data_IF_543565592312
#
_entry.id   IF_543565592312
#
_cell.length_a   1.000
_cell.length_b   1.000
_cell.length_c   1.000
_cell.angle_alpha   90.00
_cell.angle_beta   90.00
_cell.angle_gamma   90.00
#
_symmetry.space_group_name_H-M   'P 1'
#
loop_
_entity.id
_entity.type
_entity.pdbx_description
1 polymer ?
#
# COMPACT_ATOMS: atom_id res chain seq x y z
N UNK A 1 54.55 60.31 -35.28
CA UNK A 1 54.13 59.91 -34.13
C UNK A 1 52.73 58.95 -34.20
N UNK A 2 51.59 59.12 -35.20
CA UNK A 2 50.21 58.95 -34.92
C UNK A 2 49.97 57.32 -35.39
N UNK A 3 50.87 56.66 -35.76
CA UNK A 3 50.79 54.95 -36.37
C UNK A 3 51.23 54.27 -35.33
N UNK A 4 52.31 54.82 -34.25
CA UNK A 4 52.83 53.68 -33.34
C UNK A 4 51.71 54.05 -32.00
N UNK A 5 50.68 54.87 -31.48
CA UNK A 5 50.11 54.92 -31.13
C UNK A 5 49.13 54.35 -31.53
N UNK A 6 47.84 54.23 -32.46
CA UNK A 6 47.46 53.32 -32.92
C UNK A 6 47.72 51.59 -32.94
N UNK A 7 48.82 51.41 -33.47
CA UNK A 7 49.42 49.81 -33.24
C UNK A 7 49.43 49.75 -31.33
N UNK A 8 49.88 50.31 -30.91
CA UNK A 8 49.61 50.50 -28.82
C UNK A 8 47.78 49.88 -28.48
N UNK A 9 46.91 50.78 -29.10
CA UNK A 9 46.02 50.89 -29.08
C UNK A 9 45.57 49.45 -29.55
N UNK A 10 45.49 49.19 -30.53
CA UNK A 10 45.03 47.99 -31.45
C UNK A 10 45.41 46.54 -30.23
N UNK A 11 46.91 46.94 -29.58
CA UNK A 11 47.39 45.52 -29.22
C UNK A 11 46.93 45.72 -28.05
N UNK A 12 46.73 46.85 -26.88
CA UNK A 12 45.78 46.79 -25.92
C UNK A 12 44.64 46.26 -26.13
N UNK A 13 43.87 46.74 -26.78
CA UNK A 13 42.76 46.04 -26.81
C UNK A 13 42.51 44.56 -27.14
N UNK A 14 43.25 44.08 -28.46
CA UNK A 14 43.21 42.57 -28.12
C UNK A 14 43.52 42.33 -27.38
N UNK A 15 44.51 42.47 -26.20
CA UNK A 15 44.52 41.88 -24.96
C UNK A 15 43.66 41.89 -23.64
N UNK A 16 43.00 42.76 -24.14
CA UNK A 16 42.05 42.99 -23.24
C UNK A 16 41.08 42.47 -23.87
N UNK A 17 40.56 41.96 -25.12
CA UNK A 17 39.39 41.00 -25.31
C UNK A 17 39.78 39.84 -25.41
N UNK A 18 41.19 39.37 -25.35
CA UNK A 18 41.88 38.27 -24.76
C UNK A 18 41.93 37.89 -23.21
N UNK A 19 41.66 39.20 -22.24
CA UNK A 19 41.43 38.38 -21.00
C UNK A 19 40.15 38.44 -20.50
N UNK A 20 39.43 39.05 -21.53
CA UNK A 20 38.04 39.20 -21.23
C UNK A 20 37.34 37.35 -21.52
N UNK A 21 37.77 37.23 -22.92
CA UNK A 21 37.67 35.54 -23.23
C UNK A 21 38.26 34.64 -22.00
N UNK A 22 39.49 34.87 -21.42
CA UNK A 22 40.00 33.98 -20.79
C UNK A 22 39.01 33.94 -19.14
N UNK A 23 38.32 34.99 -18.85
CA UNK A 23 37.59 34.89 -17.34
C UNK A 23 36.16 34.03 -17.97
N UNK A 24 35.92 32.74 -16.95
CA UNK A 24 34.82 32.36 -16.62
C UNK A 24 34.61 32.06 -15.56
N UNK A 25 33.10 32.10 -15.46
CA UNK A 25 32.54 32.25 -13.89
C UNK A 25 31.58 30.75 -13.77
N UNK A 26 32.20 29.79 -12.72
CA UNK A 26 31.69 28.98 -12.15
C UNK A 26 30.84 29.09 -11.10
N UNK A 27 29.12 28.86 -11.08
CA UNK A 27 28.50 29.10 -10.38
C UNK A 27 28.60 27.99 -9.23
N UNK A 28 27.79 28.29 -7.72
CA UNK A 28 28.55 27.81 -6.83
C UNK A 28 27.98 26.69 -6.94
N UNK A 29 26.34 25.63 -7.37
CA UNK A 29 25.90 24.75 -7.64
C UNK A 29 26.38 24.14 -9.10
N UNK A 30 27.39 24.36 -9.44
CA UNK A 30 28.23 23.84 -10.56
C UNK A 30 30.10 23.43 -10.12
N UNK A 31 30.11 22.59 -11.18
CA UNK A 31 31.59 22.20 -10.82
C UNK A 31 31.86 22.40 -12.15
N UNK A 32 33.53 22.67 -12.72
CA UNK A 32 34.32 22.65 -13.74
C UNK A 32 35.06 21.67 -14.15
N UNK A 33 34.72 21.01 -15.09
CA UNK A 33 35.92 20.12 -15.50
C UNK A 33 36.22 20.29 -16.98
N UNK A 34 37.96 20.40 -16.62
CA UNK A 34 38.77 21.43 -17.76
C UNK A 34 39.43 20.36 -18.51
N UNK A 35 39.35 20.44 -20.03
CA UNK A 35 40.45 19.45 -20.84
C UNK A 35 40.92 20.77 -21.19
N UNK A 36 42.37 19.88 -21.35
CA UNK A 36 43.28 20.29 -22.06
C UNK A 36 43.77 19.66 -23.19
N UNK A 37 43.48 20.23 -24.34
CA UNK A 37 44.29 19.63 -25.71
C UNK A 37 43.49 17.95 -25.65
N UNK A 38 42.00 17.91 -25.11
CA UNK A 38 41.53 16.93 -24.64
C UNK A 38 41.91 15.79 -23.75
N UNK A 39 42.65 16.17 -22.98
CA UNK A 39 42.78 15.43 -21.53
C UNK A 39 42.11 16.03 -20.63
N UNK A 40 41.55 15.35 -19.84
CA UNK A 40 40.97 15.90 -18.66
C UNK A 40 42.08 16.79 -17.50
N UNK A 41 42.21 17.65 -17.09
CA UNK A 41 43.25 18.46 -16.32
C UNK A 41 42.74 17.98 -14.90
N UNK A 42 43.34 17.21 -13.78
CA UNK A 42 43.01 16.39 -12.83
C UNK A 42 42.45 17.08 -11.44
N UNK A 43 42.49 18.23 -11.96
CA UNK A 43 41.42 18.99 -10.73
C UNK A 43 40.49 20.11 -11.40
N UNK A 44 38.98 19.63 -10.81
CA UNK A 44 37.59 20.01 -10.70
C UNK A 44 37.99 21.47 -10.13
N UNK A 45 37.49 22.65 -11.03
CA UNK A 45 37.42 23.67 -10.96
C UNK A 45 36.38 24.10 -9.88
N UNK A 46 36.44 24.81 -9.09
CA UNK A 46 35.86 25.06 -7.82
C UNK A 46 34.81 26.12 -7.96
N UNK A 47 33.75 26.57 -7.81
CA UNK A 47 33.11 27.91 -7.46
C UNK A 47 33.67 29.09 -7.97
N UNK A 48 33.32 30.19 -8.62
CA UNK A 48 34.20 31.28 -9.03
C UNK A 48 34.47 31.83 -9.94
N UNK A 49 35.57 33.05 -10.22
CA UNK A 49 35.87 33.43 -11.16
C UNK A 49 37.41 32.29 -11.70
N UNK A 50 37.06 31.60 -12.85
CA UNK A 50 38.23 30.92 -13.25
C UNK A 50 39.12 31.59 -14.49
N UNK A 51 40.34 31.15 -14.26
CA UNK A 51 41.04 31.50 -15.29
C UNK A 51 41.26 29.99 -16.65
N UNK A 52 40.74 30.40 -17.85
CA UNK A 52 41.21 29.66 -18.98
C UNK A 52 42.33 29.89 -19.78
N UNK A 53 42.85 28.90 -20.49
CA UNK A 53 43.45 29.42 -21.61
C UNK A 53 42.57 29.04 -22.73
N UNK A 54 42.25 30.42 -23.56
CA UNK A 54 41.38 30.37 -25.18
C UNK A 54 42.34 29.35 -25.78
N UNK A 55 41.36 28.56 -26.81
CA UNK A 55 41.97 27.39 -27.54
C UNK A 55 42.40 26.49 -27.41
N UNK A 56 43.16 26.48 -26.08
CA UNK A 56 43.79 24.89 -25.23
C UNK A 56 42.88 24.65 -24.17
N UNK A 57 41.99 25.19 -23.66
CA UNK A 57 40.98 24.94 -22.55
C UNK A 57 39.62 24.64 -23.20
N UNK A 58 38.80 23.20 -22.94
CA UNK A 58 37.60 23.47 -22.92
C UNK A 58 37.19 23.11 -21.68
N UNK A 59 36.16 24.10 -21.08
CA UNK A 59 35.51 23.86 -20.01
C UNK A 59 34.02 23.12 -19.80
N UNK A 60 33.52 22.02 -19.18
CA UNK A 60 32.46 21.43 -19.22
C UNK A 60 31.45 21.57 -17.69
N UNK A 61 30.71 22.32 -17.26
CA UNK A 61 30.31 22.45 -15.86
C UNK A 61 29.29 21.30 -16.06
N UNK A 62 29.17 21.19 -14.79
CA UNK A 62 28.80 19.69 -14.53
C UNK A 62 27.50 20.41 -12.93
N UNK A 63 26.21 19.96 -12.83
CA UNK A 63 25.40 20.65 -11.76
C UNK A 63 25.51 19.67 -10.72
N UNK A 64 25.78 19.88 -9.49
CA UNK A 64 26.04 19.18 -8.52
C UNK A 64 25.01 19.02 -7.45
N UNK A 65 23.88 19.88 -7.98
CA UNK A 65 22.16 19.94 -7.63
C UNK A 65 21.63 18.76 -7.59
N UNK A 66 20.89 18.16 -6.78
CA UNK A 66 19.60 17.35 -6.79
C UNK A 66 18.85 17.33 -7.91
N UNK A 67 18.65 16.07 -8.64
CA UNK A 67 18.11 16.39 -10.28
C UNK A 67 16.86 14.65 -10.33
N UNK A 68 15.89 15.76 -10.27
CA UNK A 68 14.59 14.52 -10.33
C UNK A 68 14.68 13.75 -11.81
N UNK A 69 14.71 12.24 -11.71
CA UNK A 69 14.43 11.75 -12.99
C UNK A 69 13.24 11.04 -12.73
N UNK A 70 12.38 11.15 -13.33
CA UNK A 70 10.92 10.38 -13.62
C UNK A 70 11.58 9.14 -14.38
N UNK A 71 11.67 8.13 -13.91
CA UNK A 71 11.37 6.61 -14.96
C UNK A 71 10.16 6.31 -15.51
N UNK A 72 10.49 5.74 -16.59
CA UNK A 72 8.91 5.51 -17.59
C UNK A 72 8.56 4.36 -17.36
N UNK A 73 6.74 4.32 -16.91
CA UNK A 73 6.07 3.21 -16.43
C UNK A 73 6.92 2.17 -17.01
N UNK A 74 6.89 0.93 -15.82
CA UNK A 74 7.86 -0.34 -16.08
C UNK A 74 6.77 -0.99 -16.15
N UNK A 75 5.73 -2.01 -17.22
CA UNK A 75 4.96 -3.39 -17.28
C UNK A 75 5.77 -4.48 -16.50
N UNK A 76 6.12 -5.53 -15.42
CA UNK A 76 6.41 -6.45 -15.12
C UNK A 76 5.70 -7.51 -14.75
N UNK A 77 5.69 -9.10 -14.37
CA UNK A 77 5.15 -9.79 -13.92
C UNK A 77 5.85 -9.58 -12.26
N UNK A 78 4.80 -9.89 -11.40
CA UNK A 78 5.52 -9.88 -10.10
C UNK A 78 5.62 -11.48 -9.77
N UNK A 79 6.50 -11.88 -8.15
CA UNK A 79 6.34 -13.65 -7.93
C UNK A 79 5.25 -14.50 -8.12
N UNK A 80 4.40 -13.56 -7.59
CA UNK A 80 2.72 -13.89 -7.66
C UNK A 80 1.93 -13.99 -8.69
N UNK A 81 2.54 -13.69 -9.77
CA UNK A 81 2.35 -14.17 -11.61
C UNK A 81 1.10 -12.90 -11.55
N UNK A 82 1.37 -11.79 -11.21
CA UNK A 82 0.24 -10.69 -11.39
C UNK A 82 1.24 -9.51 -12.46
N UNK A 83 0.28 -9.13 -13.46
CA UNK A 83 0.97 -7.93 -14.28
C UNK A 83 0.77 -6.85 -13.52
N UNK A 84 1.85 -6.02 -13.69
CA UNK A 84 1.93 -4.65 -13.03
C UNK A 84 2.28 -3.76 -14.07
N UNK A 85 2.43 -2.22 -13.67
CA UNK A 85 2.80 -1.34 -14.67
C UNK A 85 3.01 -0.56 -13.26
N UNK A 86 4.29 -0.14 -12.81
CA UNK A 86 4.98 0.41 -12.03
C UNK A 86 5.97 1.94 -12.74
N UNK A 87 5.49 2.63 -11.94
CA UNK A 87 6.69 4.22 -12.74
C UNK A 87 7.15 4.62 -11.10
N UNK A 88 8.10 5.01 -11.33
CA UNK A 88 9.06 5.88 -10.53
C UNK A 88 10.32 6.89 -10.45
N UNK A 89 10.03 7.73 -8.99
CA UNK A 89 11.13 8.90 -9.21
C UNK A 89 12.40 8.61 -9.02
N UNK A 90 13.60 8.68 -9.36
CA UNK A 90 14.92 8.20 -8.70
C UNK A 90 15.38 9.87 -8.44
N UNK A 91 16.10 10.23 -7.59
CA UNK A 91 16.56 11.44 -6.71
C UNK A 91 18.33 11.75 -6.75
N UNK A 92 18.85 12.02 -7.31
CA UNK A 92 19.93 11.94 -7.44
C UNK A 92 21.21 13.16 -8.03
N UNK A 93 22.18 12.99 -7.74
CA UNK A 93 23.23 14.11 -7.79
C UNK A 93 24.79 13.69 -8.17
N UNK A 94 25.17 14.50 -8.91
CA UNK A 94 26.68 14.05 -8.91
C UNK A 94 27.72 14.62 -7.79
N UNK A 95 28.25 13.51 -7.79
CA UNK A 95 29.40 13.54 -6.74
C UNK A 95 30.91 13.83 -7.53
N UNK A 96 31.31 12.87 -8.29
CA UNK A 96 32.43 13.34 -9.64
C UNK A 96 32.39 13.86 -10.33
N UNK A 97 32.36 14.91 -10.65
CA UNK A 97 32.02 15.41 -12.07
C UNK A 97 33.09 15.17 -13.18
N UNK A 98 34.08 14.16 -12.95
CA UNK A 98 35.20 13.85 -14.09
C UNK A 98 34.27 12.53 -13.85
N UNK A 99 34.60 11.56 -13.35
CA UNK A 99 33.85 10.23 -13.69
C UNK A 99 32.55 10.44 -14.19
N UNK A 100 31.32 11.45 -14.22
CA UNK A 100 30.18 11.72 -14.83
C UNK A 100 30.38 12.24 -16.23
N UNK A 101 31.37 12.52 -16.68
CA UNK A 101 31.52 12.99 -18.36
C UNK A 101 32.59 11.96 -18.81
N UNK A 102 33.65 11.55 -18.71
CA UNK A 102 34.83 10.48 -18.82
C UNK A 102 34.20 9.22 -18.89
N UNK A 103 33.46 8.73 -18.07
CA UNK A 103 33.11 7.51 -18.40
C UNK A 103 31.68 6.79 -18.81
N UNK A 104 31.02 8.11 -18.95
CA UNK A 104 29.03 8.03 -18.91
C UNK A 104 29.24 9.02 -20.22
N UNK A 105 28.84 8.69 -21.82
CA UNK A 105 28.42 10.23 -22.59
C UNK A 105 27.12 10.72 -21.86
N UNK A 106 26.52 10.57 -21.81
CA UNK A 106 25.17 10.94 -20.79
C UNK A 106 24.70 10.09 -19.36
N UNK A 107 24.91 10.36 -18.56
CA UNK A 107 24.69 9.90 -17.26
C UNK A 107 23.21 9.82 -17.11
N UNK A 108 22.60 11.23 -17.11
CA UNK A 108 21.27 11.23 -17.51
C UNK A 108 20.08 9.76 -17.49
N UNK A 109 20.48 9.66 -18.82
CA UNK A 109 20.32 8.52 -20.04
C UNK A 109 20.52 7.42 -18.84
N UNK A 110 21.77 7.05 -18.91
CA UNK A 110 22.35 5.75 -18.22
C UNK A 110 21.80 5.56 -17.02
N UNK A 111 20.92 6.14 -15.99
CA UNK A 111 20.48 6.71 -14.78
C UNK A 111 19.32 5.49 -15.29
N UNK A 112 18.21 6.52 -16.09
CA UNK A 112 17.32 5.76 -16.39
C UNK A 112 17.31 4.52 -16.79
N UNK A 113 17.99 4.02 -17.54
CA UNK A 113 18.60 2.72 -18.26
C UNK A 113 18.29 2.01 -16.72
N UNK A 114 19.10 1.76 -16.38
CA UNK A 114 19.51 1.15 -14.99
C UNK A 114 18.26 1.16 -13.83
N UNK A 115 17.64 2.53 -13.69
CA UNK A 115 16.97 2.26 -12.75
C UNK A 115 15.68 1.37 -13.58
N UNK A 116 15.24 1.67 -14.94
CA UNK A 116 14.11 0.95 -15.44
C UNK A 116 14.52 -0.72 -15.21
N UNK A 117 15.82 -1.13 -15.66
CA UNK A 117 16.35 -2.79 -15.35
C UNK A 117 16.05 -3.06 -14.00
N UNK A 118 16.98 -2.11 -12.87
CA UNK A 118 16.52 -2.38 -11.55
C UNK A 118 15.24 -2.95 -11.29
N UNK A 119 14.24 -1.76 -11.86
CA UNK A 119 12.88 -1.83 -11.10
C UNK A 119 12.13 -3.28 -11.27
N UNK A 120 12.18 -3.30 -13.10
CA UNK A 120 12.04 -4.87 -13.38
C UNK A 120 11.96 -5.85 -12.86
N UNK A 121 13.32 -6.14 -12.44
CA UNK A 121 13.90 -7.08 -11.63
C UNK A 121 13.42 -7.29 -10.35
N UNK A 122 13.18 -5.75 -9.18
CA UNK A 122 12.85 -6.21 -8.04
C UNK A 122 11.65 -6.63 -8.11
N UNK A 123 10.30 -5.56 -8.99
CA UNK A 123 9.25 -5.84 -9.50
C UNK A 123 9.01 -7.61 -9.10
N UNK A 124 9.90 -8.07 -10.29
CA UNK A 124 10.08 -9.84 -10.86
C UNK A 124 10.04 -10.96 -9.25
N UNK A 125 10.76 -9.71 -8.46
CA UNK A 125 11.33 -10.88 -6.86
C UNK A 125 10.31 -10.83 -6.02
N UNK A 126 9.10 -9.57 -5.85
CA UNK A 126 8.40 -9.09 -5.07
C UNK A 126 6.81 -9.83 -4.95
N UNK A 127 5.95 -9.80 -4.36
CA UNK A 127 5.06 -10.34 -3.98
C UNK A 127 4.13 -8.93 -4.34
N UNK A 128 2.90 -9.30 -5.00
CA UNK A 128 2.13 -7.82 -5.13
C UNK A 128 1.30 -6.83 -3.57
N UNK A 129 1.10 -7.74 -2.63
CA UNK A 129 1.43 -7.39 -1.51
C UNK A 129 2.41 -6.82 -0.61
N UNK A 130 3.10 -7.49 -1.07
CA UNK A 130 4.38 -6.67 -0.56
C UNK A 130 4.91 -4.72 -1.15
N UNK A 131 4.56 -5.10 -2.84
CA UNK A 131 4.68 -4.03 -3.27
C UNK A 131 3.22 -2.80 -3.11
N UNK A 132 2.88 -3.03 -2.69
CA UNK A 132 1.50 -1.90 -1.69
C UNK A 132 1.68 -1.93 -0.42
N UNK A 133 2.07 -2.95 0.35
CA UNK A 133 2.45 -2.17 1.73
C UNK A 133 3.51 -2.00 2.07
N UNK A 134 4.42 -2.45 1.63
CA UNK A 134 5.89 -2.57 1.81
C UNK A 134 7.17 -1.18 0.82
N UNK A 135 6.11 -0.12 0.26
CA UNK A 135 7.04 0.95 -0.30
C UNK A 135 8.11 1.50 0.19
N UNK A 136 8.21 1.87 1.57
CA UNK A 136 9.65 1.70 1.71
C UNK A 136 11.08 0.95 1.53
N UNK A 137 10.74 0.04 2.10
CA UNK A 137 11.30 -1.32 2.11
C UNK A 137 11.87 -1.54 0.36
N UNK A 138 10.91 -1.59 -0.46
CA UNK A 138 11.09 -1.50 -2.13
C UNK A 138 12.09 -0.64 -2.23
N UNK A 139 11.53 1.19 -2.12
CA UNK A 139 12.58 2.31 -2.35
C UNK A 139 13.82 2.18 -1.75
N UNK A 140 14.20 1.20 -0.62
CA UNK A 140 15.53 1.39 -0.24
C UNK A 140 16.12 0.16 -0.96
N UNK A 141 15.47 -0.97 -1.45
CA UNK A 141 16.26 -1.89 -2.04
C UNK A 141 16.56 -1.42 -3.31
N UNK A 142 15.88 -0.57 -4.30
CA UNK A 142 16.13 -0.21 -5.26
C UNK A 142 17.23 0.76 -5.38
N UNK A 143 17.19 1.81 -4.07
CA UNK A 143 18.10 2.62 -4.11
C UNK A 143 19.77 2.06 -3.92
N UNK A 144 19.83 0.85 -3.16
CA UNK A 144 21.30 -0.19 -3.06
C UNK A 144 21.49 -0.48 -4.49
N UNK A 145 20.32 -1.34 -4.93
CA UNK A 145 20.73 -2.01 -6.47
C UNK A 145 21.23 -1.16 -7.71
N UNK A 146 20.30 0.18 -7.66
CA UNK A 146 21.07 1.44 -8.44
C UNK A 146 22.21 2.05 -7.80
N UNK A 147 22.49 2.23 -7.07
CA UNK A 147 23.62 2.97 -6.37
C UNK A 147 24.70 2.11 -6.41
N UNK A 148 24.88 0.84 -6.52
CA UNK A 148 26.47 0.14 -6.75
C UNK A 148 26.49 0.53 -8.16
N UNK A 149 25.96 0.55 -9.31
CA UNK A 149 26.54 0.36 -10.77
C UNK A 149 26.92 1.40 -11.20
N UNK A 150 26.11 3.07 -10.37
CA UNK A 150 26.50 4.55 -10.71
C UNK A 150 27.25 5.27 -9.70
N UNK A 151 27.60 4.91 -8.42
CA UNK A 151 28.30 5.68 -7.82
C UNK A 151 29.88 5.39 -8.34
N UNK A 152 30.31 4.48 -7.97
CA UNK A 152 31.60 4.17 -7.83
C UNK A 152 32.33 4.05 -9.77
N UNK A 153 31.39 4.00 -10.32
CA UNK A 153 32.17 4.21 -11.95
C UNK A 153 31.99 5.57 -12.55
N UNK A 154 30.53 6.01 -12.82
CA UNK A 154 30.06 7.22 -12.41
C UNK A 154 30.16 7.93 -11.93
N UNK A 155 30.34 8.36 -10.75
CA UNK A 155 30.22 9.12 -9.65
C UNK A 155 29.19 10.12 -9.73
N UNK A 156 27.85 9.00 -9.77
CA UNK A 156 26.98 9.68 -9.60
C UNK A 156 25.95 9.03 -8.51
N UNK A 157 25.59 9.77 -7.37
CA UNK A 157 25.04 8.86 -5.98
C UNK A 157 23.38 9.29 -6.42
N UNK A 158 22.94 7.91 -6.18
CA UNK A 158 20.99 8.23 -5.47
C UNK A 158 20.81 8.53 -4.32
N UNK A 159 20.10 9.67 -4.41
CA UNK A 159 20.01 9.90 -3.04
C UNK A 159 18.35 9.17 -2.28
N UNK A 160 17.82 9.15 -3.34
CA UNK A 160 16.20 8.61 -2.88
C UNK A 160 15.85 7.94 -4.18
N UNK A 161 15.29 7.09 -4.03
CA UNK A 161 13.67 6.41 -4.98
C UNK A 161 12.59 6.22 -4.54
N UNK A 162 11.84 6.57 -5.48
CA UNK A 162 10.35 7.18 -4.91
C UNK A 162 9.28 6.19 -5.47
N UNK A 163 8.38 5.13 -5.44
CA UNK A 163 7.82 4.26 -6.42
C UNK A 163 6.49 5.26 -6.11
N UNK A 164 5.96 6.04 -7.07
CA UNK A 164 5.04 6.85 -7.63
C UNK A 164 3.80 6.14 -7.59
N UNK A 165 3.33 5.41 -8.64
CA UNK A 165 2.33 4.73 -8.98
C UNK A 165 2.32 3.04 -9.18
N UNK A 166 1.04 2.77 -8.91
CA UNK A 166 1.37 0.63 -9.25
C UNK A 166 -0.34 0.36 -10.13
N UNK A 167 -0.19 0.62 -11.41
CA UNK A 167 -1.52 0.48 -12.08
C UNK A 167 -1.21 -1.09 -12.11
N UNK A 168 -2.90 -1.54 -11.52
CA UNK A 168 -3.53 -3.06 -11.81
C UNK A 168 -4.29 -3.21 -13.02
N UNK A 169 -4.29 -4.33 -13.59
CA UNK A 169 -5.02 -4.74 -14.75
C UNK A 169 -6.69 -4.26 -13.86
N UNK A 170 -7.84 -3.98 -14.77
CA UNK A 170 -9.35 -3.40 -13.63
C UNK A 170 -9.82 -5.19 -13.29
N UNK A 171 -9.56 -5.99 -13.86
CA UNK A 171 -10.15 -7.46 -13.68
C UNK A 171 -9.46 -7.49 -11.81
N UNK A 172 -8.03 -7.47 -11.83
CA UNK A 172 -7.43 -7.51 -10.71
C UNK A 172 -7.63 -6.38 -9.66
N UNK A 173 -8.03 -5.20 -9.84
CA UNK A 173 -8.72 -4.38 -8.96
C UNK A 173 -9.56 -4.44 -8.82
N UNK A 174 -10.80 -4.80 -9.23
CA UNK A 174 -11.84 -5.39 -8.96
C UNK A 174 -12.47 -6.51 -8.35
N UNK A 175 -11.01 -7.37 -8.41
CA UNK A 175 -11.00 -8.62 -7.28
C UNK A 175 -10.41 -8.02 -6.01
N UNK A 176 -9.47 -7.61 -5.73
CA UNK A 176 -8.23 -6.61 -4.48
C UNK A 176 -9.88 -5.93 -3.87
N UNK A 177 -10.88 -4.93 -4.51
CA UNK A 177 -12.20 -4.35 -4.01
C UNK A 177 -12.75 -4.82 -3.56
N UNK A 178 -13.11 -6.26 -3.87
CA UNK A 178 -14.25 -6.89 -3.42
C UNK A 178 -13.52 -7.84 -2.02
N UNK A 179 -12.59 -8.52 -1.48
CA UNK A 179 -11.31 -9.13 -0.87
C UNK A 179 -11.33 -8.24 0.19
N UNK A 180 -11.28 -6.92 0.14
CA UNK A 180 -10.73 -5.83 1.09
C UNK A 180 -12.40 -5.19 1.32
N UNK A 181 -13.19 -5.29 0.87
CA UNK A 181 -14.47 -5.16 1.21
C UNK A 181 -15.23 -5.95 2.16
N UNK A 182 -14.47 -7.39 1.55
CA UNK A 182 -14.83 -8.96 2.91
C UNK A 182 -14.34 -9.03 3.60
N UNK A 183 -12.79 -8.55 3.89
CA UNK A 183 -12.38 -8.06 5.11
C UNK A 183 -12.73 -6.75 5.89
N UNK A 184 -12.78 -6.18 5.70
CA UNK A 184 -13.51 -5.01 6.21
C UNK A 184 -14.53 -5.31 7.06
N UNK A 185 -15.86 -6.23 6.01
CA UNK A 185 -16.93 -6.56 6.89
C UNK A 185 -16.88 -7.48 8.05
N UNK A 186 -15.84 -8.64 7.48
CA UNK A 186 -15.38 -9.62 8.47
C UNK A 186 -14.75 -9.14 9.66
N UNK A 187 -14.09 -8.13 9.81
CA UNK A 187 -13.26 -6.99 10.83
C UNK A 187 -14.54 -6.09 11.65
N UNK A 188 -15.11 -5.99 10.93
CA UNK A 188 -16.02 -4.90 11.74
C UNK A 188 -17.21 -5.84 12.14
N UNK A 189 -17.47 -7.15 11.70
CA UNK A 189 -18.70 -8.03 12.99
C UNK A 189 -17.49 -8.46 14.02
N UNK A 190 -16.09 -8.39 13.90
CA UNK A 190 -15.67 -8.53 14.71
C UNK A 190 -15.76 -7.77 16.29
N UNK A 191 -15.37 -6.61 15.31
CA UNK A 191 -15.38 -5.76 16.68
C UNK A 191 -16.99 -5.11 16.74
N UNK A 192 -17.85 -5.36 16.01
CA UNK A 192 -18.94 -5.49 16.45
C UNK A 192 -19.67 -6.44 17.65
N UNK A 193 -19.03 -7.83 17.27
CA UNK A 193 -19.15 -9.03 18.50
C UNK A 193 -18.65 -8.71 19.62
N UNK A 194 -16.96 -8.24 19.92
CA UNK A 194 -16.43 -7.61 21.28
C UNK A 194 -17.18 -6.38 21.56
N UNK A 195 -17.53 -5.72 21.02
CA UNK A 195 -18.39 -4.95 21.73
C UNK A 195 -19.65 -5.04 22.37
N UNK A 196 -20.64 -5.45 21.53
CA UNK A 196 -21.62 -5.94 22.20
C UNK A 196 -21.23 -7.06 23.71
N UNK A 197 -20.02 -8.20 23.88
CA UNK A 197 -19.73 -9.06 24.65
C UNK A 197 -19.65 -8.15 26.20
N UNK A 198 -18.59 -7.00 25.67
CA UNK A 198 -17.82 -5.83 26.52
C UNK A 198 -19.10 -5.17 27.14
N UNK A 199 -20.31 -4.74 26.28
CA UNK A 199 -21.39 -4.52 26.78
C UNK A 199 -22.28 -4.69 27.17
N UNK A 200 -22.52 -6.30 27.16
CA UNK A 200 -23.52 -6.97 28.06
C UNK A 200 -22.50 -7.69 29.24
N UNK A 201 -21.23 -7.79 29.47
CA UNK A 201 -20.64 -7.72 30.62
C UNK A 201 -20.84 -6.27 31.37
N UNK A 202 -20.56 -5.28 30.94
CA UNK A 202 -21.01 -4.00 31.80
C UNK A 202 -22.39 -4.08 32.56
N UNK A 203 -23.73 -4.54 31.61
CA UNK A 203 -24.67 -4.38 31.65
C UNK A 203 -25.26 -5.38 32.94
N UNK A 204 -24.75 -6.87 33.10
CA UNK A 204 -24.74 -7.83 33.94
C UNK A 204 -24.13 -7.16 34.99
N UNK A 205 -22.74 -6.32 35.07
CA UNK A 205 -22.58 -5.78 36.51
C UNK A 205 -23.66 -4.72 36.96
N UNK A 206 -24.18 -3.91 35.65
CA UNK A 206 -24.98 -2.82 36.28
C UNK A 206 -26.29 -2.95 37.35
N UNK A 207 -26.36 -4.39 36.59
CA UNK A 207 -27.44 -4.91 36.76
C UNK A 207 -27.82 -5.74 38.12
N UNK A 208 -26.23 -6.61 38.40
CA UNK A 208 -25.56 -7.14 39.30
C UNK A 208 -25.64 -6.02 40.73
N UNK A 209 -25.13 -4.49 40.56
CA UNK A 209 -25.39 -3.78 41.70
C UNK A 209 -26.92 -3.19 41.95
N UNK A 210 -27.49 -3.18 40.56
CA UNK A 210 -29.00 -2.59 41.17
C UNK A 210 -30.07 -3.22 42.08
N UNK A 211 -29.25 -5.05 41.84
CA UNK A 211 -30.18 -5.78 42.21
C UNK A 211 -30.18 -5.71 43.56
N UNK A 212 -29.16 -5.47 44.28
CA UNK A 212 -28.67 -5.16 45.76
C UNK A 212 -29.71 -3.90 46.40
N UNK A 213 -29.71 -2.86 45.59
CA UNK A 213 -30.51 -1.75 45.89
C UNK A 213 -31.61 -1.33 45.79
N UNK A 214 -32.80 -1.33 46.72
CA UNK A 214 -34.10 -0.90 46.86
C UNK A 214 -34.56 -0.10 45.77
N UNK A 215 -35.54 -0.28 44.68
CA UNK A 215 -35.68 0.81 44.12
C UNK A 215 -35.05 1.36 43.15
N UNK A 216 -33.25 1.13 42.91
CA UNK A 216 -32.94 0.73 41.50
C UNK A 216 -33.35 0.91 40.53
N UNK A 217 -33.63 -0.68 40.34
CA UNK A 217 -34.66 -0.91 39.23
C UNK A 217 -35.86 0.25 38.37
N UNK A 218 -36.64 0.50 39.30
CA UNK A 218 -37.35 1.63 39.03
C UNK A 218 -36.93 2.53 38.67
N UNK A 219 -36.33 3.35 39.46
CA UNK A 219 -35.61 5.01 38.66
C UNK A 219 -35.22 4.60 37.44
N UNK A 220 -34.64 3.25 37.10
CA UNK A 220 -33.85 2.73 36.04
C UNK A 220 -34.64 2.43 34.54
N UNK A 221 -35.86 2.12 35.28
CA UNK A 221 -37.13 1.61 34.06
C UNK A 221 -37.35 3.37 34.08
N UNK A 222 -37.90 4.10 34.86
CA UNK A 222 -38.36 5.73 34.88
C UNK A 222 -37.82 6.24 33.90
N UNK A 223 -35.94 6.35 33.96
CA UNK A 223 -35.23 6.75 33.16
C UNK A 223 -35.17 6.66 32.24
N UNK A 224 -35.43 5.22 31.72
CA UNK A 224 -35.42 4.69 30.14
C UNK A 224 -37.00 5.39 29.34
N UNK A 225 -37.93 4.96 29.86
CA UNK A 225 -39.06 5.35 29.52
C UNK A 225 -38.52 6.92 29.43
N UNK A 226 -37.93 8.11 29.58
CA UNK A 226 -38.06 9.20 29.36
C UNK A 226 -37.24 9.20 28.60
N UNK A 227 -36.07 8.74 28.49
CA UNK A 227 -35.07 8.70 27.32
C UNK A 227 -35.94 8.40 26.42
N UNK A 228 -36.93 7.87 25.97
CA UNK A 228 -37.74 6.91 24.96
C UNK A 228 -38.78 8.07 24.64
N UNK A 229 -39.16 9.05 25.83
CA UNK A 229 -40.04 9.71 25.21
C UNK A 229 -39.55 11.07 24.91
N UNK A 230 -38.22 11.02 25.15
CA UNK A 230 -38.19 12.60 24.37
C UNK A 230 -37.22 12.04 22.57
N UNK A 231 -37.32 10.93 22.37
CA UNK A 231 -37.08 10.41 20.99
C UNK A 231 -38.71 10.52 20.42
N UNK A 232 -39.08 11.98 19.15
CA UNK A 232 -40.06 12.49 19.06
C UNK A 232 -41.10 11.46 18.48
N UNK A 233 -41.16 10.26 18.87
CA UNK A 233 -42.10 9.48 18.35
C UNK A 233 -43.59 9.35 18.73
N UNK A 234 -44.51 9.45 18.65
CA UNK A 234 -45.74 9.80 19.35
C UNK A 234 -46.68 8.70 19.80
N UNK A 235 -46.00 7.28 19.77
CA UNK A 235 -46.66 6.26 20.68
C UNK A 235 -45.93 5.26 20.59
N UNK A 236 -45.46 5.33 22.21
CA UNK A 236 -44.90 3.89 22.80
C UNK A 236 -45.89 2.47 23.28
N UNK A 237 -45.42 1.69 21.94
CA UNK A 237 -46.12 0.45 22.52
C UNK A 237 -45.07 -0.51 23.15
N UNK A 238 -44.99 -0.42 24.90
CA UNK A 238 -44.60 -0.85 25.72
C UNK A 238 -45.37 -2.82 26.52
N UNK A 239 -44.93 -3.64 25.88
CA UNK A 239 -45.50 -4.76 26.37
C UNK A 239 -44.98 -4.74 27.92
N UNK A 240 -45.70 -4.39 28.88
CA UNK A 240 -45.86 -4.42 30.48
C UNK A 240 -45.70 -6.19 30.99
N UNK A 241 -44.32 -6.55 31.33
CA UNK A 241 -44.23 -7.99 31.82
C UNK A 241 -45.47 -7.72 32.95
N UNK A 242 -46.28 -9.55 33.18
CA UNK A 242 -47.07 -8.90 34.09
C UNK A 242 -47.10 -9.24 35.66
N UNK A 243 -45.35 -9.36 35.82
CA UNK A 243 -44.59 -9.46 37.14
C UNK A 243 -44.76 -7.58 37.34
N UNK A 244 -44.79 -7.12 36.65
CA UNK A 244 -44.55 -5.70 37.23
C UNK A 244 -46.65 -5.08 37.96
N UNK A 245 -47.32 -5.42 36.95
CA UNK A 245 -49.06 -5.38 37.58
C UNK A 245 -48.60 -5.72 39.36
N UNK A 246 -48.58 -6.84 39.67
CA UNK A 246 -48.07 -7.09 40.70
C UNK A 246 -47.86 -6.09 41.69
N UNK A 247 -46.68 -5.57 41.30
CA UNK A 247 -45.90 -4.93 42.38
C UNK A 247 -47.17 -3.35 42.49
N UNK A 248 -47.60 -3.16 41.35
CA UNK A 248 -48.95 -2.34 42.17
C UNK A 248 -50.06 -2.44 42.29
N UNK A 249 -50.01 -3.66 42.71
CA UNK A 249 -51.81 -4.28 43.54
C UNK A 249 -51.24 -4.07 44.91
N UNK A 250 -51.88 -3.39 45.89
CA UNK A 250 -51.88 -3.35 47.15
C UNK A 250 -51.15 -5.39 47.62
N UNK A 251 -50.55 -5.11 48.10
CA UNK A 251 -50.56 -6.76 48.96
C UNK A 251 -52.07 -6.86 49.63
N UNK A 252 -53.19 -7.95 49.57
CA UNK A 252 -53.73 -7.97 50.82
C UNK A 252 -53.54 -8.67 51.89
N UNK A 253 -53.24 -8.36 53.02
CA UNK A 253 -52.81 -8.80 53.57
C UNK A 253 -53.26 -10.80 54.25
N UNK A 254 -54.30 -10.94 53.79
CA UNK A 254 -54.95 -12.28 53.71
C UNK A 254 -54.99 -13.09 52.43
N UNK A 255 -53.31 -13.72 52.46
CA UNK A 255 -53.17 -14.73 51.13
C UNK A 255 -53.94 -16.15 51.36
N UNK A 256 -54.88 -16.06 50.68
CA UNK A 256 -55.17 -17.24 50.25
C UNK A 256 -55.06 -17.22 48.24
N UNK A 257 -54.01 -18.00 48.23
CA UNK A 257 -53.42 -18.42 46.69
C UNK A 257 -54.67 -19.01 45.85
N UNK A 258 -55.50 -18.48 45.01
CA UNK A 258 -55.70 -18.91 44.03
C UNK A 258 -55.86 -19.92 43.37
N UNK A 259 -55.98 -21.51 44.00
CA UNK A 259 -55.40 -22.38 43.01
C UNK A 259 -56.30 -22.87 41.24
N UNK A 260 -55.65 -22.26 40.48
CA UNK A 260 -56.37 -22.19 39.17
C UNK A 260 -56.43 -23.77 38.50
N UNK A 261 -57.19 -24.99 39.05
CA UNK A 261 -57.46 -25.71 38.52
C UNK A 261 -57.70 -25.28 36.65
N UNK A 262 -56.78 -25.87 36.10
CA UNK A 262 -57.24 -26.02 34.86
C UNK A 262 -57.89 -27.42 34.48
N UNK A 263 -59.62 -27.11 34.40
CA UNK A 263 -59.87 -28.27 34.04
C UNK A 263 -60.38 -28.19 32.36
N UNK A 264 -59.68 -29.54 32.19
CA UNK A 264 -59.56 -29.79 30.79
C UNK A 264 -60.81 -30.04 30.47
N UNK A 265 -61.60 -29.48 29.38
CA UNK A 265 -62.68 -29.68 28.85
C UNK A 265 -62.76 -30.66 27.80
N UNK A 266 -64.06 -31.79 28.04
CA UNK A 266 -64.00 -32.89 27.31
C UNK A 266 -64.50 -32.85 25.71
N UNK A 267 -62.90 -32.95 25.22
CA UNK A 267 -63.91 -33.65 23.69
C UNK A 267 -62.80 -32.59 22.06
N UNK A 268 -61.62 -32.91 22.29
CA UNK A 268 -61.37 -32.97 20.66
C UNK A 268 -60.23 -33.86 20.40
N UNK A 269 -61.00 -34.47 19.07
CA UNK A 269 -59.72 -35.75 18.76
C UNK A 269 -58.68 -35.81 18.36
N UNK A 270 -58.12 -36.67 18.99
CA UNK A 270 -56.19 -36.78 18.40
C UNK A 270 -56.48 -36.05 17.16
N UNK A 271 -55.47 -35.33 16.18
CA UNK A 271 -55.19 -35.14 14.93
C UNK A 271 -54.31 -36.30 14.78
N UNK A 272 -54.80 -37.03 13.27
CA UNK A 272 -54.48 -38.03 12.58
C UNK A 272 -52.45 -38.18 12.62
N UNK A 273 -51.88 -38.90 12.44
CA UNK A 273 -50.55 -38.88 11.96
C UNK A 273 -50.44 -38.51 10.14
N UNK A 274 -48.95 -37.95 10.10
CA UNK A 274 -48.85 -37.00 9.31
C UNK A 274 -48.61 -38.16 7.74
N UNK A 275 -49.11 -37.57 6.52
CA UNK A 275 -49.12 -38.45 5.60
C UNK A 275 -48.32 -38.29 4.78
N UNK A 276 -47.61 -39.11 4.61
CA UNK A 276 -46.75 -38.98 3.81
C UNK A 276 -46.55 -38.66 2.33
N UNK A 277 -45.95 -37.16 2.13
CA UNK A 277 -45.88 -36.42 1.05
C UNK A 277 -44.70 -36.42 0.40
N UNK A 278 -44.04 -36.08 -0.77
CA UNK A 278 -43.30 -36.95 -1.70
C UNK A 278 -42.18 -35.60 -1.13
N UNK A 279 -40.80 -35.80 -0.46
CA UNK A 279 -39.49 -34.89 -0.10
C UNK A 279 -39.11 -34.51 -1.70
N UNK A 280 -38.81 -33.16 -1.50
CA UNK A 280 -37.89 -32.65 -3.07
C UNK A 280 -36.21 -33.34 -2.23
N UNK A 281 -35.82 -33.33 -3.53
CA UNK A 281 -35.03 -33.81 -3.42
C UNK A 281 -33.60 -33.29 -3.79
N UNK A 282 -33.38 -32.71 -2.92
CA UNK A 282 -32.01 -31.92 -2.40
C UNK A 282 -31.39 -31.51 -1.74
N UNK A 283 -31.81 -32.74 -0.08
CA UNK A 283 -30.88 -33.21 0.60
C UNK A 283 -30.32 -34.76 0.80
N UNK A 284 -29.55 -35.08 -0.28
CA UNK A 284 -28.57 -36.43 0.06
C UNK A 284 -27.77 -36.40 0.79
N UNK A 285 -27.35 -36.77 1.88
CA UNK A 285 -25.66 -37.21 2.35
C UNK A 285 -24.97 -37.78 1.49
N UNK A 286 -23.39 -37.44 0.39
CA UNK A 286 -22.69 -38.26 0.11
C UNK A 286 -22.08 -39.45 0.89
N UNK A 287 -22.54 -40.79 0.29
CA UNK A 287 -22.04 -41.66 0.81
C UNK A 287 -20.45 -41.93 0.61
N UNK A 288 -19.60 -42.41 1.09
CA UNK A 288 -18.23 -42.51 1.21
C UNK A 288 -18.19 -43.15 0.04
N UNK A 289 -17.36 -43.09 -0.81
CA UNK A 289 -17.19 -44.27 -2.32
C UNK A 289 -16.00 -45.47 -1.69
N UNK A 290 -16.57 -46.61 -1.49
CA UNK A 290 -15.61 -47.88 -0.95
C UNK A 290 -15.09 -48.14 -2.67
N UNK A 291 -13.39 -48.83 -1.94
CA UNK A 291 -12.82 -49.82 -2.68
C UNK A 291 -13.10 -50.57 -3.70
N UNK A 292 -12.40 -50.44 -4.66
CA UNK A 292 -12.23 -51.76 -5.68
C UNK A 292 -10.86 -51.03 -6.53
N UNK A 293 -10.02 -51.97 -6.10
CA UNK A 293 -9.70 -53.47 -6.74
C UNK A 293 -8.96 -53.11 -7.69
N UNK A 294 -7.68 -54.14 -7.20
CA UNK A 294 -6.64 -54.39 -8.18
C UNK A 294 -6.97 -55.14 -9.17
N UNK A 295 -6.49 -54.54 -10.72
CA UNK A 295 -5.96 -55.35 -11.90
C UNK A 295 -4.73 -54.85 -12.82
N UNK A 296 -3.88 -55.72 -12.37
CA UNK A 296 -2.27 -55.79 -13.57
C UNK A 296 -3.02 -56.01 -14.69
N UNK A 297 -2.10 -55.62 -15.79
CA UNK A 297 -1.96 -55.95 -16.90
C UNK A 297 -0.86 -55.43 -17.66
N UNK A 298 0.77 -55.85 -17.97
CA UNK A 298 1.58 -55.10 -18.49
C UNK A 298 0.91 -56.64 -20.13
N UNK A 299 2.27 -56.74 -20.45
CA UNK A 299 3.22 -55.94 -21.35
C UNK A 299 3.36 -55.51 -23.22
N UNK A 300 4.12 -55.26 -23.41
CA UNK A 300 5.05 -55.48 -24.81
C UNK A 300 4.22 -54.38 -25.73
N UNK A 301 5.10 -53.90 -26.30
CA UNK A 301 6.68 -54.01 -27.00
C UNK A 301 7.06 -53.21 -28.32
N UNK A 302 8.09 -52.82 -28.32
CA UNK A 302 8.89 -52.64 -29.35
C UNK A 302 9.06 -50.58 -29.73
N UNK A 303 10.44 -50.72 -29.89
CA UNK A 303 10.78 -49.63 -30.96
C UNK A 303 11.03 -50.06 -32.13
N UNK A 304 12.35 -49.43 -32.73
CA UNK A 304 12.76 -48.17 -32.69
C UNK A 304 12.30 -47.60 -34.08
N UNK A 305 14.06 -46.99 -34.20
CA UNK A 305 14.42 -46.02 -35.99
C UNK A 305 13.62 -44.64 -36.09
N UNK A 306 14.13 -43.64 -36.41
CA UNK A 306 14.99 -43.38 -37.38
C UNK A 306 15.15 -42.08 -37.57
N UNK A 307 16.46 -41.37 -37.72
CA UNK A 307 16.77 -40.71 -38.50
C UNK A 307 16.34 -39.00 -38.79
N UNK A 308 16.69 -37.91 -38.26
CA UNK A 308 17.53 -37.16 -39.21
C UNK A 308 17.73 -35.41 -38.59
#
# INVERSE_FOLDING_TARGET
>A
MSTWSSVGIAVLLVLVVVLALCLRIVQQYQRGVVFRFGRVLGHVREPGLRLLVPFADRMVKVSTQVVVLAVAPQGAITRDNVTVEVDAAVYFRVVDPVKAIVNVQDYTHAVSQVAQTSLRTIIGRADLDTLLSDRDRISAELKAVIDAPTEQPWGVRIELVELRDISLPESMKRSMSRQAEAERERRARVIAADGERQASEQLAAAAAAMAHTPGAMHLRLLQTVADVAVEKNSTLVMPFPVELLRFFGHPDPDGAAPSVTWERAPGTASPASPVDGPQPGWFAPAEPNGSVGARAGSPTGAGPDGDR
#
